data_IF_481583048984
#
_entry.id   IF_481583048984
#
_cell.length_a   1.000
_cell.length_b   1.000
_cell.length_c   1.000
_cell.angle_alpha   90.00
_cell.angle_beta   90.00
_cell.angle_gamma   90.00
#
_symmetry.space_group_name_H-M   'P 1'
#
loop_
_entity.id
_entity.type
_entity.pdbx_description
1 polymer ?
#
# COMPACT_ATOMS: atom_id res chain seq x y z
N UNK A 1 -1.49 -2.81 -27.53
CA UNK A 1 -2.87 -2.97 -26.14
C UNK A 1 -2.48 -4.05 -25.19
N UNK A 2 -2.05 -4.93 -25.54
CA UNK A 2 -2.02 -6.16 -24.24
C UNK A 2 -0.46 -5.25 -23.08
N UNK A 3 0.53 -4.93 -23.38
CA UNK A 3 1.01 -4.60 -22.50
C UNK A 3 0.69 -3.55 -21.37
N UNK A 4 -0.52 -2.69 -22.15
CA UNK A 4 -1.16 -1.05 -21.66
C UNK A 4 -2.06 -2.08 -20.73
N UNK A 5 -2.48 -3.24 -20.92
CA UNK A 5 -3.22 -3.78 -19.72
C UNK A 5 -2.66 -4.38 -18.48
N UNK A 6 -1.20 -5.14 -18.43
CA UNK A 6 -0.42 -5.79 -17.59
C UNK A 6 -0.31 -4.50 -16.69
N UNK A 7 0.14 -2.91 -17.42
CA UNK A 7 0.47 -1.75 -16.48
C UNK A 7 -0.87 -1.61 -16.16
N UNK A 8 -1.60 -1.52 -16.24
CA UNK A 8 -3.35 -1.03 -16.08
C UNK A 8 -3.28 -1.53 -14.62
N UNK A 9 -3.20 -3.28 -14.55
CA UNK A 9 -3.55 -4.44 -13.81
C UNK A 9 -2.49 -4.19 -12.25
N UNK A 10 -1.11 -3.84 -12.88
CA UNK A 10 -0.41 -3.56 -11.98
C UNK A 10 -0.38 -2.10 -11.51
N UNK A 11 -1.06 -1.12 -11.74
CA UNK A 11 -1.26 0.36 -11.25
C UNK A 11 -2.38 -0.09 -10.31
N UNK A 12 -3.50 -1.00 -10.67
CA UNK A 12 -4.76 -1.39 -9.90
C UNK A 12 -4.27 -2.02 -8.42
N UNK A 13 -3.01 -2.79 -8.49
CA UNK A 13 -2.29 -3.57 -7.76
C UNK A 13 -1.54 -2.25 -6.39
N UNK A 14 -1.21 -1.27 -6.97
CA UNK A 14 -0.69 -0.44 -6.25
C UNK A 14 -1.90 0.51 -5.47
N UNK A 15 -2.89 0.64 -6.18
CA UNK A 15 -4.02 1.21 -5.67
C UNK A 15 -4.72 0.42 -4.69
N UNK A 16 -4.93 -1.23 -4.69
CA UNK A 16 -5.50 -2.24 -3.80
C UNK A 16 -4.44 -2.23 -2.54
N UNK A 17 -3.23 -1.86 -2.63
CA UNK A 17 -2.06 -1.81 -1.41
C UNK A 17 -2.35 -0.23 -0.89
N UNK A 18 -2.73 0.52 -1.38
CA UNK A 18 -3.38 2.36 -1.04
C UNK A 18 -4.35 1.33 0.12
N UNK A 19 -5.12 1.06 -0.34
CA UNK A 19 -6.40 0.86 0.15
C UNK A 19 -5.87 -0.27 1.67
N UNK A 20 -5.18 -1.06 0.93
CA UNK A 20 -4.58 -2.65 2.74
C UNK A 20 -4.29 -1.16 3.60
N UNK A 21 -3.61 -0.28 3.33
CA UNK A 21 -2.52 0.30 3.87
C UNK A 21 -3.14 1.41 4.87
N UNK A 22 -4.26 2.15 4.24
CA UNK A 22 -4.74 3.25 4.67
C UNK A 22 -6.35 3.46 4.59
N UNK A 23 -6.95 1.90 4.40
CA UNK A 23 -8.23 2.36 4.87
C UNK A 23 -8.63 2.57 6.44
N UNK A 24 -7.40 1.56 7.15
CA UNK A 24 -8.21 1.07 8.70
C UNK A 24 -7.95 2.22 9.49
N UNK A 25 -6.51 2.87 9.28
CA UNK A 25 -6.23 4.14 9.67
C UNK A 25 -7.27 5.08 9.98
N UNK A 26 -7.75 5.52 8.68
CA UNK A 26 -9.18 6.28 9.10
C UNK A 26 -10.37 6.03 10.01
N UNK A 27 -10.10 4.45 10.17
CA UNK A 27 -11.14 3.98 11.58
C UNK A 27 -10.78 4.06 12.55
N UNK A 28 -8.86 4.05 13.44
CA UNK A 28 -8.62 4.25 14.57
C UNK A 28 -9.58 4.23 15.71
N UNK A 29 -10.00 5.52 15.53
CA UNK A 29 -11.37 5.93 17.00
C UNK A 29 -12.11 5.59 16.50
N UNK A 30 -13.21 5.28 15.53
CA UNK A 30 -14.29 4.62 15.37
C UNK A 30 -14.07 3.28 16.05
N UNK A 31 -12.67 2.42 15.63
CA UNK A 31 -12.75 1.14 16.35
C UNK A 31 -12.50 1.51 17.84
N UNK A 32 -11.72 2.34 18.14
CA UNK A 32 -11.39 2.61 19.65
C UNK A 32 -13.22 3.00 20.44
N UNK A 33 -14.10 3.67 19.86
CA UNK A 33 -15.07 3.74 20.54
C UNK A 33 -16.00 2.23 20.35
N UNK A 34 -15.80 1.75 18.80
CA UNK A 34 -16.79 0.86 18.78
C UNK A 34 -16.61 -0.55 19.73
N UNK A 35 -15.09 -0.73 19.78
CA UNK A 35 -14.80 -1.93 20.70
C UNK A 35 -14.22 -1.75 21.94
N UNK A 36 -14.05 -0.44 21.98
CA UNK A 36 -13.55 -0.31 23.59
C UNK A 36 -11.51 -0.67 23.35
N UNK A 37 -11.35 -0.68 21.88
CA UNK A 37 -9.79 -0.92 22.06
C UNK A 37 -8.93 0.12 22.22
N UNK A 38 -8.06 -0.18 23.08
CA UNK A 38 -6.95 0.71 23.48
C UNK A 38 -5.88 1.35 22.70
N UNK A 39 -5.21 2.47 22.64
CA UNK A 39 -4.82 3.19 21.55
C UNK A 39 -3.40 2.35 21.49
N UNK A 40 -2.79 1.90 22.52
CA UNK A 40 -1.99 0.56 22.51
C UNK A 40 -2.48 -0.50 21.53
N UNK A 41 -3.14 -1.13 21.54
CA UNK A 41 -3.70 -1.93 20.90
C UNK A 41 -3.80 -1.44 19.03
N UNK A 42 -4.11 -0.14 19.07
CA UNK A 42 -3.89 0.35 17.59
C UNK A 42 -2.97 0.62 17.16
N UNK A 43 -1.95 0.86 18.09
CA UNK A 43 -0.65 0.90 17.66
C UNK A 43 0.01 -0.26 17.13
N UNK A 44 -0.45 -1.29 18.04
CA UNK A 44 0.11 -2.90 17.53
C UNK A 44 -0.69 -3.18 16.14
N UNK A 45 -1.63 -2.88 15.77
CA UNK A 45 -2.42 -3.40 14.37
C UNK A 45 -1.72 -2.54 12.95
N UNK A 46 -1.21 -1.04 13.24
CA UNK A 46 -0.36 -0.74 12.29
C UNK A 46 1.10 -1.29 12.34
N UNK A 47 1.42 -1.46 13.43
CA UNK A 47 2.81 -2.35 13.65
C UNK A 47 2.78 -3.25 12.87
N UNK A 48 1.75 -4.52 13.08
CA UNK A 48 1.63 -5.85 12.35
C UNK A 48 1.31 -5.51 11.31
N UNK A 49 0.62 -4.75 11.04
CA UNK A 49 0.28 -4.38 9.11
C UNK A 49 2.17 -4.43 8.56
N UNK A 50 2.70 -3.30 9.25
CA UNK A 50 3.83 -3.13 8.31
C UNK A 50 4.91 -4.16 8.53
N UNK A 51 5.31 -4.82 9.83
CA UNK A 51 5.85 -5.46 10.56
C UNK A 51 5.72 -7.00 9.34
N UNK A 52 4.26 -7.23 9.17
CA UNK A 52 4.16 -8.70 8.01
C UNK A 52 4.48 -8.06 7.01
N UNK A 53 4.07 -6.85 6.62
CA UNK A 53 4.77 -6.55 5.07
C UNK A 53 6.19 -6.89 4.84
N UNK A 54 7.09 -6.19 5.75
CA UNK A 54 8.47 -6.24 5.72
C UNK A 54 8.65 -8.32 5.57
N UNK A 55 8.21 -8.86 6.88
CA UNK A 55 8.45 -10.26 6.26
C UNK A 55 7.99 -10.66 5.12
N UNK A 56 7.43 -10.34 4.71
CA UNK A 56 6.80 -10.80 3.26
C UNK A 56 7.93 -10.37 2.05
N UNK A 57 8.37 -9.30 2.26
CA UNK A 57 8.97 -8.59 1.40
C UNK A 57 10.55 -9.35 1.30
N UNK A 58 11.11 -9.52 2.63
CA UNK A 58 12.10 -10.19 3.24
C UNK A 58 12.29 -11.39 2.43
N UNK A 59 11.15 -12.59 3.05
CA UNK A 59 11.04 -13.04 2.57
C UNK A 59 10.23 -13.96 0.76
N UNK A 60 9.89 -13.07 0.33
CA UNK A 60 9.54 -13.39 -1.31
C UNK A 60 9.96 -13.52 -2.03
N UNK A 61 11.60 -13.22 -2.13
CA UNK A 61 12.26 -13.83 -2.88
C UNK A 61 12.47 -15.16 -3.20
N UNK A 62 12.70 -15.91 -1.69
CA UNK A 62 12.43 -17.89 -1.34
C UNK A 62 11.62 -18.27 -2.56
N UNK A 63 10.06 -17.75 -1.99
CA UNK A 63 9.28 -18.38 -2.50
C UNK A 63 8.41 -18.16 -4.02
N UNK A 64 9.03 -16.50 -4.16
CA UNK A 64 8.01 -16.14 -5.31
C UNK A 64 9.12 -16.59 -6.94
N UNK A 65 10.38 -17.03 -6.95
CA UNK A 65 11.18 -17.54 -8.14
C UNK A 65 10.74 -18.81 -8.45
N UNK A 66 10.04 -19.52 -7.01
CA UNK A 66 9.39 -20.75 -7.46
C UNK A 66 8.02 -21.06 -7.97
N UNK A 67 7.44 -20.09 -7.29
CA UNK A 67 5.51 -19.99 -7.59
C UNK A 67 5.57 -19.43 -8.75
N UNK A 68 6.60 -18.22 -9.44
CA UNK A 68 5.91 -17.38 -10.47
C UNK A 68 5.41 -16.35 -10.22
N UNK A 69 6.25 -15.14 -10.47
CA UNK A 69 5.49 -13.76 -10.53
C UNK A 69 3.82 -13.95 -10.21
N UNK A 70 3.11 -14.23 -11.45
CA UNK A 70 1.48 -14.68 -11.90
C UNK A 70 0.51 -15.21 -10.55
N UNK A 71 1.44 -16.21 -10.56
CA UNK A 71 0.39 -17.05 -9.36
C UNK A 71 0.28 -16.32 -7.93
N UNK A 72 1.89 -15.77 -7.75
CA UNK A 72 1.86 -14.67 -6.78
C UNK A 72 1.11 -13.39 -6.61
N UNK A 73 1.23 -12.49 -7.91
CA UNK A 73 -0.03 -11.48 -8.26
C UNK A 73 -1.76 -11.54 -7.89
N UNK A 74 -1.67 -13.18 -8.35
CA UNK A 74 -3.49 -13.48 -7.90
C UNK A 74 -3.28 -14.11 -6.16
N UNK A 75 -2.43 -14.60 -5.97
CA UNK A 75 -2.85 -14.69 -4.64
C UNK A 75 -2.23 -13.31 -3.07
N UNK A 76 -1.36 -12.62 -4.36
CA UNK A 76 -1.83 -11.33 -3.36
C UNK A 76 -3.09 -10.26 -3.40
N UNK A 77 -3.81 -10.52 -4.81
CA UNK A 77 -5.05 -9.92 -5.06
C UNK A 77 -6.17 -10.34 -3.73
N UNK A 78 -6.20 -11.87 -4.00
CA UNK A 78 -6.96 -13.27 -2.56
C UNK A 78 -6.87 -12.49 -1.65
N UNK A 79 -5.87 -12.59 -0.96
CA UNK A 79 -5.28 -12.31 0.28
C UNK A 79 -5.79 -11.03 0.79
N UNK A 80 -5.46 -9.77 -0.03
CA UNK A 80 -5.95 -8.53 0.06
C UNK A 80 -7.56 -8.65 0.50
N UNK A 81 -8.26 -8.98 -0.74
CA UNK A 81 -9.70 -9.04 -0.42
C UNK A 81 -10.18 -10.08 1.06
N UNK A 82 -9.24 -11.10 1.25
CA UNK A 82 -10.03 -11.87 2.38
C UNK A 82 -9.76 -11.10 3.40
N UNK A 83 -8.19 -10.10 3.95
CA UNK A 83 -8.46 -9.63 4.94
C UNK A 83 -8.98 -8.34 5.00
N UNK A 84 -9.72 -7.43 3.49
CA UNK A 84 -10.81 -6.43 3.94
C UNK A 84 -12.21 -6.84 4.06
N UNK A 85 -12.06 -8.45 3.84
CA UNK A 85 -13.91 -9.29 3.77
C UNK A 85 -13.29 -9.45 5.48
N UNK A 86 -12.62 -9.92 5.78
CA UNK A 86 -12.21 -10.37 7.21
C UNK A 86 -12.56 -9.16 8.33
N UNK A 87 -12.01 -8.58 8.19
CA UNK A 87 -12.05 -7.01 8.63
C UNK A 87 -14.08 -7.07 9.00
N UNK A 88 -14.78 -7.57 8.21
CA UNK A 88 -16.40 -7.40 8.75
C UNK A 88 -16.48 -9.10 9.82
N UNK A 89 -15.72 -9.68 8.77
CA UNK A 89 -16.66 -10.87 9.73
C UNK A 89 -15.91 -11.33 10.94
N UNK A 90 -14.96 -11.41 10.92
CA UNK A 90 -13.83 -12.04 12.00
C UNK A 90 -13.96 -10.77 13.10
N UNK A 91 -14.38 -9.80 13.52
CA UNK A 91 -14.83 -8.90 14.33
C UNK A 91 -16.18 -9.18 14.95
N UNK A 92 -16.89 -10.05 14.59
CA UNK A 92 -17.54 -10.78 14.96
C UNK A 92 -17.91 -12.10 15.11
N UNK A 93 -17.20 -13.10 14.68
CA UNK A 93 -16.51 -14.68 14.88
C UNK A 93 -15.46 -14.51 15.93
N UNK A 94 -15.05 -13.75 16.70
CA UNK A 94 -13.98 -13.61 17.65
C UNK A 94 -14.59 -13.33 18.91
N UNK A 95 -14.26 -14.48 19.86
CA UNK A 95 -14.73 -13.47 21.27
C UNK A 95 -14.44 -12.27 21.31
N UNK A 96 -12.95 -11.94 21.13
CA UNK A 96 -12.47 -10.33 21.26
C UNK A 96 -12.40 -10.53 19.71
N UNK A 97 -12.81 -8.91 19.66
CA UNK A 97 -13.08 -8.01 18.42
C UNK A 97 -11.62 -7.47 18.14
N UNK A 98 -10.17 -7.31 18.62
CA UNK A 98 -9.41 -7.28 18.34
C UNK A 98 -8.70 -8.14 18.24
N UNK A 99 -8.53 -9.43 18.58
CA UNK A 99 -8.26 -10.92 17.84
C UNK A 99 -8.66 -10.92 16.48
N UNK A 100 -10.09 -10.38 15.87
CA UNK A 100 -10.36 -10.67 14.74
C UNK A 100 -9.76 -9.52 13.91
N UNK A 101 -9.32 -8.24 14.06
CA UNK A 101 -8.78 -7.08 13.44
C UNK A 101 -7.38 -7.59 13.35
N UNK A 102 -6.82 -7.80 14.45
CA UNK A 102 -5.34 -8.65 14.20
C UNK A 102 -5.11 -9.26 13.28
N UNK A 103 -5.56 -10.76 12.94
CA UNK A 103 -5.67 -11.87 11.86
C UNK A 103 -6.33 -11.19 10.55
N UNK A 104 -7.20 -10.46 10.23
CA UNK A 104 -7.59 -9.67 9.13
C UNK A 104 -6.33 -8.73 8.45
N UNK A 105 -5.85 -7.91 9.61
CA UNK A 105 -4.50 -7.27 9.36
C UNK A 105 -3.34 -8.33 9.03
N UNK A 106 -2.81 -9.26 9.83
CA UNK A 106 -2.44 -10.20 9.03
C UNK A 106 -2.13 -11.07 7.38
N UNK A 107 -3.86 -11.13 7.45
CA UNK A 107 -4.29 -11.41 6.08
C UNK A 107 -3.83 -10.83 4.67
N UNK A 108 -4.20 -9.44 5.22
CA UNK A 108 -4.21 -8.45 4.09
C UNK A 108 -2.70 -8.19 3.96
N UNK A 109 -1.52 -8.16 5.12
CA UNK A 109 -0.42 -7.11 5.01
C UNK A 109 -0.01 -8.04 4.56
N UNK A 110 0.21 -9.32 4.50
CA UNK A 110 0.56 -10.58 3.44
C UNK A 110 0.55 -10.47 1.88
N UNK A 111 -0.60 -10.04 1.33
CA UNK A 111 -1.44 -9.21 0.37
C UNK A 111 -0.41 -8.23 -0.15
N UNK A 112 -0.45 -7.22 0.58
CA UNK A 112 -0.18 -5.98 0.49
C UNK A 112 1.74 -5.64 0.52
N UNK A 113 2.32 -6.72 1.45
CA UNK A 113 3.62 -7.12 0.69
C UNK A 113 3.96 -7.79 -0.54
N UNK A 114 3.10 -8.51 -0.76
CA UNK A 114 2.92 -9.59 -2.36
C UNK A 114 3.22 -8.16 -3.46
N UNK A 115 1.84 -7.50 -3.24
CA UNK A 115 2.15 -6.10 -4.26
C UNK A 115 3.13 -5.56 -4.92
N UNK A 116 3.75 -4.87 -2.97
CA UNK A 116 4.91 -3.99 -3.44
C UNK A 116 6.05 -4.51 -4.07
N UNK A 117 6.01 -5.87 -3.67
CA UNK A 117 7.19 -6.40 -4.46
C UNK A 117 7.47 -6.90 -5.76
N UNK A 118 6.16 -7.15 -6.24
CA UNK A 118 5.93 -7.74 -7.44
C UNK A 118 5.66 -6.98 -8.55
N UNK A 119 4.85 -6.08 -8.15
CA UNK A 119 4.63 -4.87 -9.55
C UNK A 119 5.33 -4.78 -9.94
N UNK A 120 6.89 -3.82 -9.26
CA UNK A 120 8.04 -2.97 -9.71
C UNK A 120 8.59 -3.85 -11.13
N UNK A 121 9.14 -5.15 -10.68
CA UNK A 121 9.85 -6.54 -11.22
C UNK A 121 8.39 -6.01 -12.96
N UNK A 122 7.65 -6.58 -13.08
CA UNK A 122 6.44 -6.65 -14.05
C UNK A 122 6.64 -5.82 -14.41
N UNK A 123 6.20 -4.43 -14.01
CA UNK A 123 6.60 -3.44 -14.54
C UNK A 123 7.68 -2.88 -15.57
N UNK A 124 8.95 -3.47 -14.60
CA UNK A 124 10.14 -3.33 -15.72
C UNK A 124 10.50 -4.02 -16.77
N UNK A 125 9.74 -5.49 -16.69
CA UNK A 125 9.66 -6.16 -17.50
C UNK A 125 8.62 -5.96 -19.35
N UNK A 126 8.12 -5.11 -18.78
CA UNK A 126 7.29 -4.27 -19.93
C UNK A 126 8.38 -3.63 -20.85
N UNK A 127 8.13 -3.31 -22.22
CA UNK A 127 8.51 -2.35 -23.02
C UNK A 127 8.34 -1.26 -22.78
N UNK A 128 9.47 -0.55 -22.55
CA UNK A 128 9.30 0.95 -22.31
C UNK A 128 10.48 1.72 -22.87
N UNK A 129 10.42 2.71 -23.66
CA UNK A 129 11.29 3.68 -23.31
C UNK A 129 12.20 4.95 -22.68
N UNK A 130 11.26 5.00 -21.73
CA UNK A 130 11.95 5.36 -20.29
C UNK A 130 11.63 4.86 -18.78
N UNK A 131 12.10 4.03 -18.74
CA UNK A 131 12.14 3.19 -17.41
C UNK A 131 11.32 3.97 -16.14
N UNK A 132 12.47 4.80 -15.78
CA UNK A 132 12.51 5.96 -14.78
C UNK A 132 11.51 6.67 -14.92
N UNK A 133 10.82 7.37 -15.69
CA UNK A 133 9.13 7.79 -15.78
C UNK A 133 8.15 6.71 -15.56
N UNK A 134 8.09 5.60 -16.08
CA UNK A 134 7.19 4.59 -15.85
C UNK A 134 7.73 4.24 -14.54
N UNK A 135 8.27 3.89 -13.87
CA UNK A 135 8.15 3.45 -12.57
C UNK A 135 7.56 4.48 -11.53
N UNK A 136 8.52 5.72 -11.79
CA UNK A 136 7.62 7.07 -11.00
C UNK A 136 6.00 7.05 -11.47
N UNK A 137 5.30 7.12 -12.47
CA UNK A 137 4.00 6.73 -13.02
C UNK A 137 3.68 5.71 -11.89
N UNK A 138 3.90 4.74 -11.84
CA UNK A 138 3.77 3.52 -11.37
C UNK A 138 3.71 4.02 -9.92
N UNK A 139 4.36 4.34 -8.78
CA UNK A 139 4.75 4.51 -7.14
C UNK A 139 3.44 5.94 -7.44
N UNK A 140 3.21 6.74 -8.50
CA UNK A 140 1.85 7.62 -8.17
C UNK A 140 0.67 7.42 -7.97
N UNK A 141 0.32 5.94 -8.33
CA UNK A 141 -0.71 5.45 -8.78
C UNK A 141 -1.08 5.05 -7.13
N UNK A 142 -0.17 4.89 -5.98
CA UNK A 142 -0.22 4.43 -4.84
C UNK A 142 -0.90 5.88 -4.13
N UNK A 143 0.11 6.93 -4.17
CA UNK A 143 -0.67 8.03 -3.91
C UNK A 143 -2.21 8.99 -4.42
N UNK A 144 -2.42 8.20 -5.66
CA UNK A 144 -3.36 9.08 -6.07
C UNK A 144 -4.61 7.63 -5.35
N UNK A 145 -4.04 6.57 -5.13
CA UNK A 145 -4.97 5.55 -4.39
C UNK A 145 -5.40 5.94 -2.91
N UNK A 146 -4.30 6.25 -2.57
CA UNK A 146 -4.45 6.64 -1.26
C UNK A 146 -5.21 7.88 -1.02
N UNK A 147 -5.16 8.87 -2.08
CA UNK A 147 -5.94 10.05 -2.19
C UNK A 147 -7.51 9.46 -2.45
N UNK A 148 -7.77 8.69 -3.18
CA UNK A 148 -8.73 7.96 -3.57
C UNK A 148 -9.18 7.48 -2.45
N UNK A 149 -9.15 6.64 -1.44
CA UNK A 149 -9.21 5.86 -0.54
C UNK A 149 -9.85 6.89 0.88
N UNK A 150 -8.90 7.91 0.30
CA UNK A 150 -9.78 9.02 1.81
C UNK A 150 -10.62 9.58 1.12
N UNK A 151 -10.74 10.07 0.16
CA UNK A 151 -11.83 10.94 -0.17
C UNK A 151 -13.22 9.98 -0.35
N UNK A 152 -13.18 8.59 -0.84
CA UNK A 152 -14.37 7.81 -1.24
C UNK A 152 -14.96 7.41 0.25
N UNK A 153 -13.75 7.37 1.37
CA UNK A 153 -14.29 6.68 2.29
C UNK A 153 -14.69 7.77 3.46
N UNK A 154 -14.11 9.42 3.32
CA UNK A 154 -14.98 10.07 4.31
C UNK A 154 -16.48 11.06 3.42
N UNK A 155 -16.13 10.84 2.13
CA UNK A 155 -17.68 10.90 1.23
C UNK A 155 -18.69 10.08 1.81
N UNK A 156 -18.39 8.50 1.90
CA UNK A 156 -19.34 7.56 2.40
C UNK A 156 -19.63 7.93 3.75
N UNK A 157 -18.80 7.84 4.39
CA UNK A 157 -18.86 7.89 5.71
C UNK A 157 -19.80 9.44 6.22
N UNK A 158 -19.70 10.58 5.61
CA UNK A 158 -20.38 11.61 5.74
C UNK A 158 -22.05 11.39 5.11
N UNK A 159 -22.17 10.64 4.32
CA UNK A 159 -23.46 10.52 3.67
C UNK A 159 -24.13 9.36 4.74
N UNK A 160 -23.80 8.26 4.71
CA UNK A 160 -24.18 6.98 5.31
C UNK A 160 -23.47 6.52 6.93
N UNK A 161 -23.07 7.72 7.26
CA UNK A 161 -22.13 7.28 8.68
C UNK A 161 -21.13 6.20 8.99
N UNK A 162 -20.75 6.57 10.48
CA UNK A 162 -19.37 5.69 10.52
C UNK A 162 -20.01 4.47 10.81
N UNK A 163 -20.98 4.17 11.24
CA UNK A 163 -21.59 2.78 11.71
C UNK A 163 -21.51 1.82 10.54
N UNK A 164 -21.77 2.64 9.34
CA UNK A 164 -21.40 1.97 7.98
C UNK A 164 -20.11 1.48 7.53
N UNK A 165 -19.28 1.11 8.06
CA UNK A 165 -17.60 1.20 7.86
C UNK A 165 -17.59 -0.46 7.03
N UNK A 166 -18.17 -1.58 7.62
CA UNK A 166 -18.05 -2.60 7.45
C UNK A 166 -18.76 -2.62 5.84
N UNK A 167 -19.84 -1.97 5.37
CA UNK A 167 -20.31 -2.09 3.93
C UNK A 167 -18.83 -0.84 3.50
N UNK A 168 -18.70 -0.23 3.62
CA UNK A 168 -17.17 0.15 2.61
C UNK A 168 -16.12 -0.36 2.57
N UNK A 169 -16.04 -1.43 3.67
CA UNK A 169 -14.68 -2.54 3.69
C UNK A 169 -15.34 -3.43 2.57
N UNK A 170 -16.33 -3.63 2.67
CA UNK A 170 -16.87 -4.82 2.07
C UNK A 170 -16.95 -4.40 0.22
N UNK A 171 -16.88 -2.96 0.06
CA UNK A 171 -16.80 -2.20 -1.26
C UNK A 171 -15.43 -2.17 -1.49
N UNK A 172 -14.53 -1.63 -0.69
CA UNK A 172 -13.08 -1.39 -0.78
C UNK A 172 -12.62 -3.02 -1.36
N UNK A 173 -13.04 -4.49 -0.90
CA UNK A 173 -12.70 -5.41 -0.83
C UNK A 173 -13.02 -5.76 -2.62
N UNK A 174 -14.20 -5.36 -3.58
CA UNK A 174 -14.45 -5.76 -4.89
C UNK A 174 -13.16 -5.56 -5.62
N UNK A 175 -12.20 -4.16 -5.16
CA UNK A 175 -11.63 -3.93 -6.48
C UNK A 175 -10.17 -4.98 -6.32
N UNK A 176 -10.15 -5.46 -5.21
CA UNK A 176 -8.62 -7.14 -5.53
C UNK A 176 -9.24 -7.76 -6.27
N UNK A 177 -10.71 -8.24 -6.13
CA UNK A 177 -11.07 -9.44 -6.70
C UNK A 177 -11.37 -9.34 -7.89
N UNK A 178 -11.76 -8.17 -8.30
CA UNK A 178 -11.89 -7.54 -9.85
C UNK A 178 -10.16 -7.57 -10.59
N UNK A 179 -9.08 -7.78 -9.91
CA UNK A 179 -8.10 -7.46 -10.39
C UNK A 179 -7.23 -8.85 -10.02
N UNK A 180 -7.79 -9.65 -9.13
CA UNK A 180 -7.60 -11.07 -9.35
C UNK A 180 -7.82 -11.78 -10.76
N UNK A 181 -9.56 -10.98 -11.37
CA UNK A 181 -9.55 -11.44 -12.31
C UNK A 181 -8.96 -11.06 -14.00
N UNK A 182 -8.58 -9.80 -13.52
CA UNK A 182 -7.60 -9.35 -14.80
C UNK A 182 -6.82 -9.77 -14.78
N UNK A 183 -5.31 -10.40 -13.60
CA UNK A 183 -4.94 -11.39 -13.56
C UNK A 183 -4.65 -13.08 -14.24
N UNK A 184 -5.86 -13.08 -13.56
CA UNK A 184 -6.39 -14.01 -14.47
C UNK A 184 -6.42 -14.68 -16.18
N UNK A 185 -6.98 -13.55 -16.44
CA UNK A 185 -7.20 -13.49 -18.14
C UNK A 185 -5.64 -12.54 -18.73
N UNK A 186 -4.78 -12.42 -18.03
CA UNK A 186 -3.70 -12.01 -18.59
C UNK A 186 -2.55 -13.26 -18.82
N UNK A 187 -1.90 -12.81 -19.16
CA UNK A 187 -0.54 -14.33 -19.91
C UNK A 187 0.68 -13.19 -19.32
N UNK A 188 1.83 -13.50 -18.70
CA UNK A 188 2.85 -13.44 -17.76
C UNK A 188 4.18 -12.71 -19.31
N UNK A 189 4.52 -10.99 -18.90
CA UNK A 189 5.70 -11.10 -19.64
C UNK A 189 6.71 -12.13 -19.51
N UNK A 190 7.92 -12.05 -20.26
CA UNK A 190 9.10 -12.79 -19.79
C UNK A 190 9.51 -11.82 -18.70
N UNK A 191 9.85 -12.67 -17.44
CA UNK A 191 10.69 -11.39 -16.79
C UNK A 191 11.97 -12.35 -16.88
N UNK A 192 13.09 -12.15 -16.93
CA UNK A 192 14.27 -12.69 -17.10
C UNK A 192 14.59 -12.58 -15.75
N UNK A 193 14.93 -13.82 -15.16
CA UNK A 193 15.67 -14.29 -14.05
C UNK A 193 16.70 -13.14 -14.00
N UNK A 194 16.81 -12.43 -12.89
CA UNK A 194 18.28 -12.08 -12.45
C UNK A 194 19.11 -12.14 -12.13
N UNK A 195 20.00 -13.51 -13.15
CA UNK A 195 21.18 -13.82 -12.86
C UNK A 195 22.36 -12.36 -13.08
N UNK A 196 22.73 -12.86 -11.65
CA UNK A 196 23.60 -11.87 -11.48
C UNK A 196 24.12 -10.78 -10.96
N UNK A 197 23.13 -10.30 -10.00
CA UNK A 197 22.95 -9.21 -8.84
C UNK A 197 24.28 -9.36 -7.68
N UNK A 198 24.90 -8.14 -7.22
CA UNK A 198 25.68 -7.86 -6.20
C UNK A 198 24.96 -9.15 -5.11
N UNK A 199 25.82 -10.21 -4.77
CA UNK A 199 25.27 -10.79 -3.19
C UNK A 199 25.29 -10.04 -2.17
N UNK A 200 24.27 -10.26 -1.54
CA UNK A 200 23.33 -9.55 -0.30
C UNK A 200 24.83 -9.29 0.59
N UNK A 201 25.62 -10.46 0.82
CA UNK A 201 26.54 -10.05 1.62
C UNK A 201 27.53 -8.89 1.15
N UNK A 202 28.16 -9.07 -0.03
CA UNK A 202 28.72 -7.58 -1.13
C UNK A 202 28.19 -6.38 -0.71
N UNK A 203 26.52 -6.62 -1.07
CA UNK A 203 26.06 -5.03 -0.24
C UNK A 203 26.09 -4.31 0.96
N UNK A 204 25.71 -5.78 2.60
CA UNK A 204 26.19 -5.25 3.06
C UNK A 204 27.97 -4.20 3.93
N UNK A 205 28.58 -5.24 3.11
CA UNK A 205 30.17 -4.42 3.23
C UNK A 205 30.27 -3.12 2.19
N UNK A 206 29.27 -2.24 1.50
CA UNK A 206 29.91 -1.10 1.19
C UNK A 206 28.44 -0.42 2.19
N UNK A 207 29.59 0.81 2.84
CA UNK A 207 28.46 2.27 3.48
C UNK A 207 27.81 2.87 2.97
N UNK A 208 27.95 2.98 1.45
CA UNK A 208 26.85 3.90 0.23
C UNK A 208 25.94 2.68 1.23
N UNK A 209 25.13 2.04 0.58
CA UNK A 209 23.99 0.76 1.20
C UNK A 209 23.26 1.39 2.48
N UNK A 210 24.76 1.34 3.68
CA UNK A 210 24.06 1.52 5.19
C UNK A 210 22.96 3.24 4.98
N UNK A 211 24.04 4.06 4.44
CA UNK A 211 23.39 5.22 4.25
C UNK A 211 22.33 5.44 3.39
N UNK A 212 22.13 5.22 2.55
CA UNK A 212 21.01 5.34 1.98
C UNK A 212 19.69 4.10 2.54
N UNK A 213 19.80 2.66 3.06
CA UNK A 213 18.86 2.29 3.85
C UNK A 213 18.68 3.36 4.90
N UNK A 214 19.09 4.09 5.65
CA UNK A 214 19.01 4.84 6.80
C UNK A 214 18.07 6.07 6.50
N UNK A 215 18.44 6.60 5.06
CA UNK A 215 17.80 7.96 4.79
C UNK A 215 16.40 7.16 4.38
N UNK A 216 16.49 6.32 3.56
CA UNK A 216 14.64 5.23 3.22
C UNK A 216 13.75 5.30 4.20
N UNK A 217 14.78 4.63 5.76
CA UNK A 217 14.22 4.61 6.60
C UNK A 217 13.47 5.73 7.46
N UNK A 218 14.26 7.22 7.60
CA UNK A 218 13.84 7.69 7.90
C UNK A 218 12.49 8.60 7.14
N UNK A 219 13.14 8.45 5.97
CA UNK A 219 11.78 9.23 4.53
C UNK A 219 10.49 8.14 4.82
N UNK A 220 10.87 6.84 5.07
CA UNK A 220 9.34 6.49 5.39
C UNK A 220 8.36 6.15 6.44
N UNK A 221 9.41 6.36 7.40
CA UNK A 221 9.17 6.72 9.41
C UNK A 221 8.45 7.76 9.15
N UNK A 222 8.66 8.88 8.22
CA UNK A 222 8.10 10.61 8.46
C UNK A 222 6.84 9.96 7.24
N UNK A 223 6.77 9.43 6.11
CA UNK A 223 5.54 9.55 5.68
C UNK A 223 4.82 8.47 6.42
N UNK A 224 4.85 7.57 6.83
CA UNK A 224 4.04 6.26 7.87
C UNK A 224 3.44 7.12 9.02
N UNK A 225 4.29 7.89 9.25
CA UNK A 225 3.47 8.85 10.72
C UNK A 225 2.95 9.93 10.38
N UNK A 226 2.79 10.20 9.03
CA UNK A 226 1.42 11.44 8.84
C UNK A 226 0.61 10.53 7.81
N UNK A 227 0.71 9.43 7.30
CA UNK A 227 -0.26 8.65 6.37
C UNK A 227 -1.36 8.38 7.65
N UNK A 228 -0.66 7.66 8.65
CA UNK A 228 -1.33 6.69 9.52
C UNK A 228 -2.22 7.57 10.57
N UNK A 229 -1.88 8.25 11.06
CA UNK A 229 -2.06 9.14 12.29
C UNK A 229 -2.31 10.65 12.09
N UNK A 230 -2.04 11.05 11.09
CA UNK A 230 -2.34 12.16 10.83
C UNK A 230 -3.92 12.76 11.35
N UNK A 231 -4.96 12.32 10.83
CA UNK A 231 -6.58 11.85 10.60
C UNK A 231 -6.76 12.04 12.55
N UNK A 232 -6.49 10.90 12.51
CA UNK A 232 -6.36 10.35 14.57
C UNK A 232 -5.84 11.62 15.26
N UNK A 233 -5.09 11.94 14.89
CA UNK A 233 -4.05 13.42 15.77
C UNK A 233 -5.22 14.60 15.61
N UNK A 234 -5.62 14.51 14.62
CA UNK A 234 -6.02 16.08 14.23
C UNK A 234 -7.41 16.26 14.92
N UNK A 235 -8.04 14.87 14.64
CA UNK A 235 -9.16 14.80 15.50
C UNK A 235 -9.33 14.70 17.27
N UNK A 236 -8.86 14.23 17.59
CA UNK A 236 -8.00 13.60 18.96
C UNK A 236 -7.95 14.91 19.29
N UNK A 237 -6.37 15.82 19.42
CA UNK A 237 -5.49 16.89 19.64
C UNK A 237 -6.50 18.35 19.60
N UNK A 238 -6.58 18.26 18.22
CA UNK A 238 -6.73 19.81 17.68
C UNK A 238 -8.30 19.91 17.52
N UNK A 239 -9.37 18.70 17.80
CA UNK A 239 -10.80 18.81 18.46
C UNK A 239 -11.69 19.45 16.59
N UNK A 240 -10.97 19.15 15.67
CA UNK A 240 -11.52 19.33 14.09
C UNK A 240 -12.18 18.09 14.34
N UNK A 241 -13.39 18.01 13.20
CA UNK A 241 -14.30 16.89 13.00
C UNK A 241 -13.54 16.08 12.18
N UNK A 242 -13.81 14.93 11.82
CA UNK A 242 -12.80 13.74 11.55
C UNK A 242 -12.81 13.89 9.95
N UNK A 243 -13.93 14.62 8.95
CA UNK A 243 -14.07 15.31 7.96
C UNK A 243 -12.85 15.74 7.22
N UNK A 244 -12.83 16.91 8.34
CA UNK A 244 -11.34 17.95 8.27
C UNK A 244 -10.12 17.69 8.45
N UNK A 245 -10.11 16.12 9.49
CA UNK A 245 -8.95 15.56 9.79
C UNK A 245 -8.38 14.50 8.63
N UNK A 246 -9.21 13.73 8.22
CA UNK A 246 -9.17 12.88 6.88
C UNK A 246 -8.49 13.78 5.57
N UNK A 247 -9.15 14.98 5.45
CA UNK A 247 -8.90 15.62 4.43
C UNK A 247 -7.32 16.97 4.33
N UNK A 248 -7.27 17.29 5.45
CA UNK A 248 -6.44 18.21 5.55
C UNK A 248 -4.78 17.30 6.12
N UNK A 249 -5.24 16.25 6.22
CA UNK A 249 -4.39 15.28 6.71
C UNK A 249 -3.70 13.97 5.95
N UNK A 250 -4.26 12.98 6.01
CA UNK A 250 -4.10 12.26 4.92
C UNK A 250 -4.05 12.13 3.79
N UNK A 251 -5.06 13.03 3.58
CA UNK A 251 -5.40 13.13 1.86
C UNK A 251 -4.61 14.60 1.38
N UNK A 252 -4.48 15.32 2.15
CA UNK A 252 -3.31 16.23 2.05
C UNK A 252 -2.19 16.12 1.55
N UNK A 253 -1.21 15.20 2.12
CA UNK A 253 0.03 14.56 2.25
C UNK A 253 0.31 13.79 1.22
N UNK A 254 -0.92 13.32 0.87
CA UNK A 254 -0.87 11.94 -0.17
C UNK A 254 -1.00 13.02 -1.88
N UNK A 255 -1.86 13.91 -1.58
CA UNK A 255 -1.96 14.69 -2.58
C UNK A 255 -0.44 15.51 -2.90
N UNK A 256 0.06 16.14 -2.39
CA UNK A 256 1.43 16.51 -2.15
C UNK A 256 2.38 15.12 -2.41
N UNK A 257 2.92 14.27 -1.96
CA UNK A 257 3.48 13.06 -2.71
C UNK A 257 3.39 12.81 -4.16
N UNK A 258 2.03 12.77 -4.46
CA UNK A 258 1.37 12.71 -5.88
C UNK A 258 1.86 13.22 -6.65
N UNK A 259 1.32 14.62 -6.57
CA UNK A 259 1.88 15.50 -7.45
C UNK A 259 3.57 15.54 -7.34
N UNK A 260 4.15 15.90 -6.61
CA UNK A 260 5.69 15.17 -6.51
C UNK A 260 6.05 14.75 -7.47
N UNK A 261 5.62 13.40 -7.33
CA UNK A 261 6.25 12.33 -7.92
C UNK A 261 5.63 12.13 -9.21
N UNK A 262 4.75 12.93 -9.52
CA UNK A 262 3.76 13.17 -11.25
C UNK A 262 4.80 14.50 -11.45
N UNK A 263 5.18 15.29 -11.27
CA UNK A 263 6.09 16.11 -11.56
C UNK A 263 7.40 15.35 -11.97
N UNK A 264 7.87 14.87 -10.91
CA UNK A 264 9.37 14.27 -11.30
C UNK A 264 9.34 13.51 -12.24
N UNK A 265 8.49 12.42 -12.56
CA UNK A 265 7.71 12.17 -13.66
C UNK A 265 8.12 12.69 -14.92
N UNK A 266 7.17 13.63 -15.18
CA UNK A 266 7.59 14.30 -16.35
C UNK A 266 8.84 15.32 -16.56
N UNK A 267 9.24 16.07 -15.65
CA UNK A 267 10.60 16.77 -15.65
C UNK A 267 11.14 16.22 -15.17
N UNK A 268 11.80 15.12 -14.68
CA UNK A 268 12.98 14.71 -13.64
C UNK A 268 14.06 14.90 -14.59
N UNK A 269 14.17 13.97 -15.86
CA UNK A 269 15.02 14.25 -16.98
C UNK A 269 15.80 15.36 -17.17
N UNK A 270 15.34 16.38 -17.18
CA UNK A 270 15.68 17.62 -17.26
C UNK A 270 16.61 18.62 -15.91
N UNK A 271 16.06 18.33 -14.86
CA UNK A 271 16.48 18.15 -13.79
C UNK A 271 18.20 17.74 -13.28
N UNK A 272 18.00 16.51 -13.43
CA UNK A 272 19.09 15.65 -13.79
C UNK A 272 20.32 15.66 -14.43
N UNK A 273 20.22 16.25 -15.20
CA UNK A 273 21.15 17.69 -16.11
C UNK A 273 21.72 19.04 -15.82
N UNK A 274 20.81 19.18 -14.76
CA UNK A 274 21.76 20.72 -14.24
C UNK A 274 21.55 20.82 -12.58
N UNK A 275 22.51 19.37 -12.45
CA UNK A 275 23.12 19.80 -11.19
C UNK A 275 23.27 18.95 -9.97
N UNK A 276 22.48 18.10 -9.94
CA UNK A 276 21.94 17.46 -8.83
C UNK A 276 22.51 16.06 -8.80
N UNK A 277 23.36 16.00 -8.78
CA UNK A 277 24.42 14.70 -8.40
C UNK A 277 25.43 14.93 -7.17
N UNK A 278 24.72 14.93 -6.14
CA UNK A 278 25.58 14.63 -5.03
C UNK A 278 24.87 13.39 -4.45
#
# INVERSE_FOLDING_TARGET
MYYRRIKLACYLGLVTQAIVNNFLPLLLLTMQRSFGISLEQLSLLVSVNFGVQLLTDLTSPLYVDRLGYWPSMKLAQLLSAAGLLGLCLFTELFARPFAGLLVSVGIYAVGGGLLEVLVSPIIEACPSDNKGAEMSLLHSFYCWGHVGVVLVSTAFFAIFGLENWRIMACLWALLPVYNFFNFHRLTPPAIAAQTGGTGAAQLLKRGLFWRLLVMMLCAGAAEQGMSQWASAFAEASLGVSKTVGDLLGPCGFATMMGLSRALYGRFGAGWICGGICL
#
